data_IF_643144817651
#
_entry.id   IF_643144817651
#
_cell.length_a   1.000
_cell.length_b   1.000
_cell.length_c   1.000
_cell.angle_alpha   90.00
_cell.angle_beta   90.00
_cell.angle_gamma   90.00
#
_symmetry.space_group_name_H-M   'P 1'
#
loop_
_entity.id
_entity.type
_entity.pdbx_description
1 polymer ?
#
# COMPACT_ATOMS: atom_id res chain seq x y z
N UNK A 1 -53.99 18.49 49.97
CA UNK A 1 -53.90 19.26 48.65
C UNK A 1 -52.48 18.32 48.26
N UNK A 2 -52.25 17.44 46.90
CA UNK A 2 -51.00 17.39 45.96
C UNK A 2 -50.81 18.23 45.15
N UNK A 3 -49.26 18.27 44.28
CA UNK A 3 -48.62 16.84 44.16
C UNK A 3 -47.20 17.33 44.60
N UNK A 4 -46.31 16.14 44.31
CA UNK A 4 -45.11 15.86 43.14
C UNK A 4 -43.84 16.84 42.92
N UNK A 5 -42.81 16.17 43.30
CA UNK A 5 -42.21 16.21 42.49
C UNK A 5 -40.38 16.23 42.86
N UNK A 6 -39.26 14.71 42.66
CA UNK A 6 -38.12 14.48 42.37
C UNK A 6 -37.90 14.96 41.10
N UNK A 7 -36.80 15.44 40.76
CA UNK A 7 -35.57 14.95 40.37
C UNK A 7 -34.15 15.39 40.70
N UNK A 8 -33.25 15.29 40.59
CA UNK A 8 -32.42 13.91 39.46
C UNK A 8 -30.71 13.85 39.92
N UNK A 9 -30.37 12.70 39.98
CA UNK A 9 -28.97 12.25 39.19
C UNK A 9 -28.54 13.15 38.38
N UNK A 10 -27.27 13.73 38.89
CA UNK A 10 -26.28 14.75 38.02
C UNK A 10 -25.53 13.56 38.23
N UNK A 11 -25.17 12.31 37.32
CA UNK A 11 -24.10 10.83 36.53
C UNK A 11 -24.16 11.45 35.31
N UNK A 12 -22.82 11.96 34.55
CA UNK A 12 -22.57 11.66 33.18
C UNK A 12 -22.32 13.03 32.80
N UNK A 13 -20.95 13.60 32.83
CA UNK A 13 -20.61 14.15 31.91
C UNK A 13 -19.11 13.10 31.38
N UNK A 14 -19.29 12.42 30.31
CA UNK A 14 -18.07 11.64 29.71
C UNK A 14 -18.44 10.99 28.21
N UNK A 15 -19.33 11.92 27.72
CA UNK A 15 -19.59 11.47 26.07
C UNK A 15 -19.09 12.63 25.34
N UNK A 16 -17.96 13.48 25.00
CA UNK A 16 -18.25 14.47 24.32
C UNK A 16 -16.40 14.57 22.99
N UNK A 17 -15.78 13.52 23.40
CA UNK A 17 -14.30 12.97 22.57
C UNK A 17 -14.07 11.88 21.53
N UNK A 18 -14.93 11.54 21.19
CA UNK A 18 -15.70 10.71 20.53
C UNK A 18 -15.87 10.34 18.92
N UNK A 19 -16.54 11.66 18.31
CA UNK A 19 -17.30 11.61 17.06
C UNK A 19 -15.90 12.31 15.99
N UNK A 20 -15.16 13.79 16.52
CA UNK A 20 -13.93 13.87 15.78
C UNK A 20 -13.09 13.56 15.36
N UNK A 21 -12.73 12.38 16.16
CA UNK A 21 -11.53 11.48 16.02
C UNK A 21 -11.93 10.48 14.45
N UNK A 22 -13.10 10.20 14.55
CA UNK A 22 -13.97 8.83 13.30
C UNK A 22 -13.99 9.41 12.27
N UNK A 23 -14.15 11.27 12.24
CA UNK A 23 -14.42 11.50 11.21
C UNK A 23 -12.80 12.21 10.46
N UNK A 24 -12.10 12.71 11.35
CA UNK A 24 -10.37 12.90 11.31
C UNK A 24 -10.20 11.75 10.73
N UNK A 25 -10.37 10.14 11.15
CA UNK A 25 -9.79 9.07 10.40
C UNK A 25 -10.29 8.62 9.13
N UNK A 26 -11.72 8.91 9.08
CA UNK A 26 -12.48 8.56 7.28
C UNK A 26 -12.05 9.57 6.74
N UNK A 27 -11.65 10.83 7.25
CA UNK A 27 -11.74 12.22 5.70
C UNK A 27 -9.96 11.59 5.48
N UNK A 28 -8.42 11.24 5.96
CA UNK A 28 -7.88 10.94 6.06
C UNK A 28 -7.66 9.71 4.78
N UNK A 29 -8.75 8.67 5.16
CA UNK A 29 -9.01 7.73 4.29
C UNK A 29 -9.77 7.74 3.18
N UNK A 30 -10.42 8.70 2.79
CA UNK A 30 -10.79 9.17 1.78
C UNK A 30 -9.99 10.26 1.16
N UNK A 31 -9.16 10.73 1.43
CA UNK A 31 -7.61 11.91 1.11
C UNK A 31 -7.18 10.50 0.43
N UNK A 32 -6.56 9.50 0.78
CA UNK A 32 -5.65 8.73 0.79
C UNK A 32 -6.39 8.07 -0.50
N UNK A 33 -7.38 7.14 -0.41
CA UNK A 33 -7.83 6.60 -1.68
C UNK A 33 -8.27 7.70 -2.94
N UNK A 34 -8.92 8.91 -3.15
CA UNK A 34 -8.72 9.77 -3.76
C UNK A 34 -7.17 10.06 -4.86
N UNK A 35 -6.40 10.24 -3.56
CA UNK A 35 -4.73 10.48 -3.85
C UNK A 35 -4.29 9.30 -4.64
N UNK A 36 -4.75 7.91 -4.27
CA UNK A 36 -4.39 6.44 -5.22
C UNK A 36 -4.89 6.81 -6.80
N UNK A 37 -5.90 7.36 -7.15
CA UNK A 37 -6.71 7.69 -7.80
C UNK A 37 -6.03 8.62 -9.15
N UNK A 38 -5.84 9.98 -8.37
CA UNK A 38 -4.97 10.90 -8.59
C UNK A 38 -4.01 10.83 -9.34
N UNK A 39 -2.58 10.32 -8.51
CA UNK A 39 -1.43 10.26 -8.98
C UNK A 39 -1.43 8.68 -10.02
N UNK A 40 -2.08 7.94 -9.41
CA UNK A 40 -2.37 6.67 -10.67
C UNK A 40 -2.44 7.41 -12.50
N UNK A 41 -3.37 8.21 -12.23
CA UNK A 41 -3.95 8.39 -13.34
C UNK A 41 -3.57 9.93 -13.98
N UNK A 42 -2.61 10.84 -13.11
CA UNK A 42 -1.83 11.75 -13.71
C UNK A 42 -0.50 12.09 -13.46
N UNK A 43 0.15 11.37 -12.85
CA UNK A 43 1.10 11.04 -12.48
C UNK A 43 1.59 12.11 -11.57
N UNK A 44 3.14 12.60 -12.33
CA UNK A 44 3.89 13.83 -11.74
C UNK A 44 3.13 14.95 -11.96
N UNK A 45 2.51 15.29 -12.35
CA UNK A 45 1.53 16.70 -12.97
C UNK A 45 0.16 16.55 -11.89
N UNK A 46 -0.21 15.55 -10.67
CA UNK A 46 -1.63 15.72 -10.10
C UNK A 46 -0.93 16.74 -8.84
N UNK A 47 -1.97 17.69 -8.28
CA UNK A 47 -1.57 18.76 -7.40
C UNK A 47 -2.88 17.96 -6.53
N UNK A 48 -2.86 18.68 -5.35
CA UNK A 48 -3.25 18.21 -4.10
C UNK A 48 -4.79 19.02 -4.37
N UNK A 49 -5.10 20.18 -4.69
CA UNK A 49 -6.55 20.87 -5.18
C UNK A 49 -7.14 19.65 -6.20
N UNK A 50 -6.58 19.12 -7.25
CA UNK A 50 -7.39 17.47 -7.30
C UNK A 50 -7.52 16.72 -6.72
N UNK A 51 -6.99 16.03 -5.44
CA UNK A 51 -7.12 15.29 -4.93
C UNK A 51 -7.93 15.84 -4.04
N UNK A 52 -8.22 16.91 -3.46
CA UNK A 52 -9.11 17.43 -2.48
C UNK A 52 -10.61 17.42 -3.61
N UNK A 53 -10.62 18.24 -4.37
CA UNK A 53 -12.02 17.69 -5.49
C UNK A 53 -12.28 16.32 -5.30
N UNK A 54 -11.62 15.36 -5.72
CA UNK A 54 -11.69 13.78 -6.08
C UNK A 54 -12.15 13.46 -4.78
N UNK A 55 -11.77 13.67 -3.34
CA UNK A 55 -12.06 13.04 -2.39
C UNK A 55 -13.21 13.99 -1.84
N UNK A 56 -13.54 15.08 -2.47
CA UNK A 56 -14.75 15.69 -1.68
C UNK A 56 -14.73 16.42 -0.58
N UNK A 57 -13.38 16.89 -0.32
CA UNK A 57 -12.92 17.93 0.98
C UNK A 57 -12.33 19.15 0.41
N UNK A 58 -12.40 20.08 1.60
CA UNK A 58 -11.66 21.30 1.09
C UNK A 58 -10.12 20.89 1.28
N UNK A 59 -9.78 21.93 0.36
CA UNK A 59 -7.92 21.76 0.14
C UNK A 59 -7.47 21.86 1.61
N UNK A 60 -7.79 22.79 2.72
CA UNK A 60 -7.49 22.86 4.14
C UNK A 60 -8.02 21.87 4.51
N UNK A 61 -8.34 20.99 4.68
CA UNK A 61 -8.77 19.66 5.04
C UNK A 61 -7.51 18.68 4.72
N UNK A 62 -7.07 18.79 3.25
CA UNK A 62 -6.03 17.90 2.80
C UNK A 62 -4.45 17.92 3.86
N UNK A 63 -4.44 19.86 3.92
CA UNK A 63 -3.53 20.32 4.19
C UNK A 63 -3.17 19.79 5.71
N UNK A 64 -4.09 20.12 6.93
CA UNK A 64 -4.30 19.58 8.37
C UNK A 64 -3.53 18.09 8.02
N UNK A 65 -4.24 16.95 7.04
CA UNK A 65 -3.27 15.42 7.64
C UNK A 65 -2.26 15.69 6.90
N UNK A 66 -2.32 16.31 5.43
CA UNK A 66 -0.84 16.27 5.01
C UNK A 66 0.05 17.46 4.60
N UNK A 67 0.97 17.95 5.53
CA UNK A 67 1.35 19.21 5.44
C UNK A 67 1.88 19.93 4.16
N UNK A 68 2.57 18.76 2.83
CA UNK A 68 3.35 19.05 2.46
C UNK A 68 2.91 17.55 1.12
N UNK A 69 3.26 17.62 -0.05
CA UNK A 69 2.73 16.97 -1.19
C UNK A 69 3.49 16.03 -0.70
N UNK A 70 4.66 16.04 -0.10
CA UNK A 70 5.95 15.09 0.14
C UNK A 70 5.07 14.03 0.98
N UNK A 71 4.38 14.73 2.00
CA UNK A 71 4.10 13.88 3.28
C UNK A 71 2.31 12.87 2.94
N UNK A 72 2.02 13.59 1.41
CA UNK A 72 0.47 12.75 1.18
C UNK A 72 1.33 11.71 0.35
N UNK A 73 2.23 11.96 -0.55
CA UNK A 73 3.07 10.78 -1.11
C UNK A 73 3.68 9.75 -0.51
N UNK A 74 4.13 9.93 0.57
CA UNK A 74 4.58 8.65 1.63
C UNK A 74 3.88 8.26 2.13
N UNK A 75 2.14 8.53 2.68
CA UNK A 75 1.68 7.77 3.14
C UNK A 75 0.91 7.34 2.37
N UNK A 76 0.73 7.80 0.77
CA UNK A 76 0.13 6.80 -0.72
C UNK A 76 0.98 5.66 -0.85
N UNK A 77 2.50 5.61 -0.42
CA UNK A 77 3.29 4.42 -1.02
C UNK A 77 3.46 3.40 0.88
N UNK A 78 3.06 4.22 1.65
CA UNK A 78 2.93 3.19 2.79
C UNK A 78 1.95 2.56 2.88
N UNK A 79 0.55 2.97 2.46
CA UNK A 79 -0.68 2.22 2.63
C UNK A 79 -0.39 1.39 1.48
N UNK A 80 0.13 1.39 0.06
CA UNK A 80 0.40 0.81 -0.79
C UNK A 80 1.07 -0.47 -0.67
N UNK A 81 2.56 -0.14 0.49
CA UNK A 81 3.24 -1.09 1.14
C UNK A 81 2.33 -1.92 1.98
N UNK A 82 1.76 -1.76 2.74
CA UNK A 82 0.60 -2.03 3.89
C UNK A 82 -0.54 -2.90 3.15
N UNK A 83 -1.02 -2.66 1.91
CA UNK A 83 -1.93 -3.85 0.70
C UNK A 83 -1.10 -4.89 0.65
N UNK A 84 0.32 -4.39 0.29
CA UNK A 84 0.94 -5.62 -0.56
C UNK A 84 1.17 -6.57 0.76
N UNK A 85 1.63 -5.83 1.89
CA UNK A 85 2.17 -7.37 2.83
C UNK A 85 0.87 -7.90 3.39
N UNK A 86 -0.38 -7.17 3.45
CA UNK A 86 -1.48 -7.79 3.73
C UNK A 86 -2.09 -9.32 2.90
N UNK A 87 -1.65 -8.38 1.59
CA UNK A 87 -1.76 -9.52 0.52
C UNK A 87 -0.97 -11.02 0.60
N UNK A 88 0.44 -10.75 0.95
CA UNK A 88 1.05 -11.55 1.23
C UNK A 88 1.14 -12.28 2.57
N UNK A 89 0.24 -11.69 3.48
CA UNK A 89 0.28 -12.37 5.14
C UNK A 89 -0.70 -13.30 4.92
N UNK A 90 -1.62 -12.43 4.54
CA UNK A 90 -2.87 -13.02 4.40
C UNK A 90 -3.64 -13.46 3.16
N UNK A 91 -3.29 -14.45 2.48
CA UNK A 91 -3.92 -15.04 1.27
C UNK A 91 -5.04 -15.42 0.82
N UNK A 92 -5.82 -15.17 -0.05
CA UNK A 92 -7.29 -15.74 -0.33
C UNK A 92 -7.09 -17.17 0.07
N UNK A 93 -8.42 -17.06 0.89
CA UNK A 93 -8.80 -18.88 1.34
C UNK A 93 -8.73 -19.70 -0.06
N UNK A 94 -8.30 -20.53 0.17
CA UNK A 94 -7.68 -22.04 -1.01
C UNK A 94 -7.04 -21.60 -1.91
N UNK A 95 -6.21 -20.88 -1.68
CA UNK A 95 -4.60 -20.36 -2.97
C UNK A 95 -3.86 -21.57 -2.53
N UNK A 96 -3.09 -21.78 -3.06
CA UNK A 96 -1.64 -22.62 -3.45
C UNK A 96 -0.70 -21.49 -2.90
N UNK A 97 0.12 -21.69 -2.03
CA UNK A 97 1.29 -20.98 -1.67
C UNK A 97 2.05 -20.12 -3.10
N UNK A 98 2.12 -20.89 -4.50
CA UNK A 98 2.16 -20.50 -5.69
C UNK A 98 1.67 -19.69 -5.86
N UNK A 99 0.23 -19.85 -6.22
CA UNK A 99 -0.97 -18.98 -6.27
C UNK A 99 -0.89 -17.72 -5.95
N UNK A 100 -0.66 -17.51 -4.20
CA UNK A 100 -0.92 -16.31 -3.86
C UNK A 100 0.50 -15.59 -3.94
N UNK A 101 1.41 -16.38 -4.42
CA UNK A 101 2.64 -15.36 -4.66
C UNK A 101 3.01 -14.86 -5.92
N UNK A 102 2.71 -15.62 -7.01
CA UNK A 102 1.48 -15.17 -8.54
C UNK A 102 1.50 -13.67 -8.05
N UNK A 103 -0.18 -13.86 -7.57
CA UNK A 103 -1.08 -12.80 -7.18
C UNK A 103 -0.34 -12.06 -6.57
N UNK A 104 0.35 -12.23 -5.74
CA UNK A 104 1.72 -10.72 -5.08
C UNK A 104 1.92 -10.10 -5.91
N UNK A 105 3.28 -10.77 -6.87
CA UNK A 105 3.63 -10.51 -7.91
C UNK A 105 3.33 -9.34 -8.99
N UNK A 106 2.24 -10.00 -9.07
CA UNK A 106 1.46 -9.20 -10.21
C UNK A 106 0.55 -7.88 -9.61
N UNK A 107 0.49 -7.86 -8.44
CA UNK A 107 0.24 -6.83 -7.74
C UNK A 107 1.52 -5.70 -7.27
N UNK A 108 2.51 -6.26 -7.11
CA UNK A 108 3.73 -5.80 -6.58
C UNK A 108 4.19 -5.33 -8.28
N UNK A 109 3.78 -5.66 -9.55
CA UNK A 109 4.17 -5.05 -10.86
C UNK A 109 3.18 -3.92 -10.99
N UNK A 110 1.68 -3.97 -10.64
CA UNK A 110 0.87 -3.00 -10.99
C UNK A 110 1.15 -1.90 -10.04
N UNK A 111 1.65 -2.00 -8.93
CA UNK A 111 2.45 -0.85 -8.11
C UNK A 111 3.77 0.27 -8.85
N UNK A 112 4.25 -0.81 -9.08
CA UNK A 112 6.10 -0.31 -9.49
C UNK A 112 5.68 0.34 -10.82
N UNK A 113 4.65 0.42 -11.71
CA UNK A 113 4.29 0.72 -12.64
C UNK A 113 3.50 1.89 -12.50
N UNK A 114 2.40 2.66 -11.48
CA UNK A 114 1.37 3.25 -10.95
C UNK A 114 2.52 4.30 -10.47
N UNK A 115 3.02 3.69 -9.41
CA UNK A 115 4.44 4.60 -8.57
C UNK A 115 5.34 5.17 -8.77
N UNK A 116 6.28 4.74 -9.93
CA UNK A 116 7.34 4.76 -10.06
C UNK A 116 7.83 6.54 -10.22
N UNK A 117 7.17 6.94 -10.85
CA UNK A 117 8.31 8.54 -10.93
C UNK A 117 8.12 8.88 -9.12
N UNK A 118 6.46 8.50 -8.16
CA UNK A 118 6.50 8.73 -6.82
C UNK A 118 7.96 7.98 -6.20
N UNK A 119 7.94 6.83 -6.33
CA UNK A 119 9.66 5.91 -5.67
C UNK A 119 10.47 6.95 -6.02
N UNK A 120 10.75 7.50 -7.76
CA UNK A 120 12.05 8.34 -7.76
C UNK A 120 11.82 9.36 -6.82
N UNK A 121 10.77 10.28 -6.53
CA UNK A 121 10.99 11.51 -5.88
C UNK A 121 11.00 11.06 -4.11
N UNK A 122 11.02 9.92 -3.92
CA UNK A 122 11.04 9.94 -2.20
C UNK A 122 12.49 8.67 -2.05
N UNK A 123 13.02 8.05 -3.26
CA UNK A 123 13.94 7.78 -2.77
C UNK A 123 15.11 7.99 -1.72
N UNK A 124 15.16 9.26 -1.29
CA UNK A 124 15.97 9.62 0.28
C UNK A 124 15.06 8.94 1.33
N UNK A 125 13.51 9.58 1.55
CA UNK A 125 13.03 8.79 2.44
C UNK A 125 12.62 7.04 2.65
N UNK A 126 12.71 6.66 1.19
CA UNK A 126 12.79 5.05 1.35
C UNK A 126 14.11 4.56 2.63
N UNK A 127 15.39 5.37 2.80
CA UNK A 127 16.43 5.23 3.38
C UNK A 127 16.40 5.63 4.67
N UNK A 128 15.40 6.21 5.13
CA UNK A 128 15.31 6.51 6.53
C UNK A 128 14.86 6.08 7.31
N UNK A 129 14.97 5.42 8.45
CA UNK A 129 14.66 4.28 9.50
C UNK A 129 13.67 4.70 10.01
N UNK A 130 13.39 5.55 10.12
CA UNK A 130 12.51 6.41 11.32
C UNK A 130 11.36 6.92 10.51
N UNK A 131 11.00 6.59 8.79
CA UNK A 131 10.32 7.31 8.24
C UNK A 131 9.03 5.83 8.05
N UNK A 132 7.79 6.21 8.32
CA UNK A 132 6.70 5.57 8.29
C UNK A 132 6.70 4.32 7.23
N UNK A 133 7.15 5.20 5.72
CA UNK A 133 7.63 4.55 4.08
C UNK A 133 9.01 3.28 4.83
N UNK A 134 9.44 3.40 4.98
CA UNK A 134 10.75 2.98 5.34
C UNK A 134 9.96 1.49 5.88
N UNK A 135 9.35 1.76 7.29
CA UNK A 135 9.02 0.58 8.01
C UNK A 135 7.85 -0.30 7.45
N UNK A 136 6.65 0.28 6.34
CA UNK A 136 5.57 -0.26 5.60
C UNK A 136 6.56 -1.37 4.55
N UNK A 137 7.48 -0.39 4.33
CA UNK A 137 8.64 -1.03 2.54
C UNK A 137 9.38 -2.74 3.67
N UNK A 138 9.72 -2.18 4.88
CA UNK A 138 10.40 -3.37 5.67
C UNK A 138 9.26 -4.73 5.67
N UNK A 139 8.06 -4.30 6.82
CA UNK A 139 7.31 -5.36 7.24
C UNK A 139 6.48 -5.83 5.71
N UNK A 140 6.40 -5.27 4.48
CA UNK A 140 5.97 -5.86 3.57
C UNK A 140 7.20 -6.77 2.48
N UNK A 141 7.95 -6.44 2.40
CA UNK A 141 9.60 -7.36 2.97
C UNK A 141 9.43 -8.88 3.52
N UNK A 142 9.24 -8.38 4.81
CA UNK A 142 9.36 -9.57 5.42
C UNK A 142 7.63 -10.08 5.33
N UNK A 143 6.58 -9.69 4.59
CA UNK A 143 5.53 -10.90 4.56
C UNK A 143 5.80 -11.71 3.61
N UNK A 144 6.66 -11.26 1.87
CA UNK A 144 6.62 -11.93 1.03
C UNK A 144 7.84 -12.56 1.34
N UNK A 145 8.91 -12.49 2.02
CA UNK A 145 9.36 -13.60 2.27
C UNK A 145 9.02 -14.73 2.75
N UNK A 146 8.08 -14.46 4.10
CA UNK A 146 7.61 -15.59 4.62
C UNK A 146 6.82 -16.67 3.38
N UNK A 147 6.06 -15.84 2.15
CA UNK A 147 5.32 -16.45 1.22
C UNK A 147 6.04 -16.99 0.52
N UNK A 148 7.45 -16.40 -0.18
CA UNK A 148 8.31 -17.19 -1.10
C UNK A 148 8.87 -18.90 -0.28
N UNK A 149 8.96 -19.17 1.14
CA UNK A 149 9.74 -19.92 1.79
C UNK A 149 7.93 -20.34 1.61
N UNK A 150 7.35 -20.63 1.81
CA UNK A 150 5.76 -21.39 1.93
C UNK A 150 6.01 -22.06 0.58
N UNK A 151 5.97 -20.83 -0.75
CA UNK A 151 6.40 -21.58 -2.08
C UNK A 151 7.41 -22.82 -2.34
N UNK A 152 8.58 -22.14 -1.67
CA UNK A 152 9.58 -23.30 -2.04
C UNK A 152 9.67 -24.58 -1.24
N UNK A 153 8.87 -24.34 -0.16
CA UNK A 153 8.94 -25.65 0.87
C UNK A 153 7.59 -26.65 -0.08
N UNK A 154 6.54 -25.72 -0.73
CA UNK A 154 5.71 -26.65 -1.50
C UNK A 154 6.18 -27.23 -2.80
N UNK A 155 7.74 -27.08 -3.27
CA UNK A 155 8.28 -27.31 -4.29
C UNK A 155 8.07 -26.54 -5.53
N UNK A 156 7.70 -25.17 -5.65
CA UNK A 156 6.91 -24.50 -6.42
C UNK A 156 7.98 -23.84 -7.32
N UNK A 157 8.67 -23.05 -6.25
CA UNK A 157 10.11 -22.05 -6.70
C UNK A 157 11.27 -22.84 -5.99
N UNK A 158 12.50 -22.77 -6.72
CA UNK A 158 13.99 -22.71 -6.40
C UNK A 158 14.22 -22.53 -5.08
N UNK A 159 14.80 -22.95 -3.56
CA UNK A 159 15.05 -22.87 -2.69
C UNK A 159 16.24 -21.79 -2.70
N UNK A 160 16.78 -21.55 -3.60
CA UNK A 160 18.14 -20.53 -3.59
C UNK A 160 17.57 -19.47 -4.17
N UNK A 161 16.46 -19.07 -4.41
CA UNK A 161 15.79 -17.39 -5.04
C UNK A 161 15.84 -16.92 -3.19
N UNK A 162 16.05 -16.05 -2.93
CA UNK A 162 15.99 -15.04 -1.87
C UNK A 162 14.83 -13.94 -2.40
N UNK A 163 14.66 -13.24 -1.37
CA UNK A 163 13.29 -11.82 -1.65
C UNK A 163 13.89 -10.85 -2.02
N UNK A 164 15.18 -10.66 -1.81
CA UNK A 164 15.56 -9.37 -2.57
C UNK A 164 16.32 -9.51 -3.99
N UNK A 165 16.49 -10.74 -4.29
CA UNK A 165 16.78 -11.05 -5.98
C UNK A 165 15.62 -11.22 -6.61
N UNK A 166 14.48 -11.54 -5.49
CA UNK A 166 12.92 -11.47 -6.55
C UNK A 166 12.13 -10.22 -6.60
N UNK A 167 12.60 -9.33 -5.58
CA UNK A 167 12.07 -8.26 -6.01
C UNK A 167 13.05 -7.23 -6.82
N UNK A 168 14.19 -7.64 -7.36
CA UNK A 168 15.09 -6.65 -8.32
C UNK A 168 14.82 -7.41 -9.35
N UNK A 169 14.48 -8.87 -9.64
CA UNK A 169 14.18 -8.94 -11.02
C UNK A 169 13.06 -8.55 -11.34
N UNK A 170 12.09 -8.48 -10.82
CA UNK A 170 10.62 -8.07 -10.74
C UNK A 170 10.66 -6.51 -10.42
N UNK A 171 11.35 -5.71 -10.10
CA UNK A 171 11.69 -4.09 -10.74
C UNK A 171 12.38 -4.24 -11.85
N UNK A 172 13.22 -5.05 -12.23
CA UNK A 172 13.91 -4.64 -13.54
C UNK A 172 13.34 -5.05 -14.92
N UNK A 173 12.19 -6.39 -14.43
CA UNK A 173 11.06 -6.32 -15.73
C UNK A 173 10.38 -5.39 -15.62
N UNK A 174 9.60 -4.80 -14.83
CA UNK A 174 8.75 -3.57 -14.80
C UNK A 174 9.80 -2.06 -15.41
N UNK A 175 11.18 -2.28 -15.25
CA UNK A 175 11.51 -1.10 -15.95
C UNK A 175 11.58 -0.96 -17.58
N UNK A 176 12.23 -2.46 -18.00
CA UNK A 176 11.59 -2.75 -19.42
C UNK A 176 10.43 -2.54 -20.09
N UNK A 177 9.55 -2.88 -19.46
CA UNK A 177 8.27 -3.27 -20.09
C UNK A 177 7.62 -1.81 -20.09
N UNK A 178 8.00 -0.67 -19.33
CA UNK A 178 7.46 0.68 -19.87
C UNK A 178 8.36 1.06 -20.76
N UNK A 179 9.38 0.71 -21.37
CA UNK A 179 10.31 1.32 -22.51
C UNK A 179 9.92 0.76 -24.03
N UNK A 180 9.71 -0.76 -23.97
CA UNK A 180 9.28 -1.87 -24.61
C UNK A 180 7.55 -1.83 -24.54
N UNK A 181 6.64 -1.72 -25.29
CA UNK A 181 5.37 -1.88 -25.35
C UNK A 181 4.64 -2.99 -25.15
N UNK A 182 5.26 -4.33 -25.22
CA UNK A 182 4.85 -5.56 -25.73
C UNK A 182 5.45 -6.68 -24.84
N UNK A 183 6.55 -6.23 -24.47
CA UNK A 183 7.66 -7.47 -23.71
C UNK A 183 7.25 -7.92 -22.38
N UNK A 184 6.48 -6.95 -21.08
CA UNK A 184 6.20 -6.98 -20.37
C UNK A 184 5.84 -8.39 -19.33
N UNK A 185 4.53 -8.82 -19.70
CA UNK A 185 4.11 -9.76 -19.42
C UNK A 185 4.94 -11.34 -19.78
N UNK A 186 5.11 -11.26 -21.11
CA UNK A 186 5.99 -12.32 -21.47
C UNK A 186 7.16 -12.64 -20.94
N UNK A 187 7.90 -11.41 -20.58
CA UNK A 187 9.62 -11.37 -20.10
C UNK A 187 9.40 -12.00 -18.46
N UNK A 188 7.80 -11.21 -17.81
CA UNK A 188 7.82 -11.99 -16.62
C UNK A 188 7.31 -13.45 -16.46
N UNK A 189 6.47 -14.18 -17.45
CA UNK A 189 6.56 -15.46 -17.27
C UNK A 189 8.04 -16.25 -17.59
N UNK A 190 8.72 -15.50 -18.48
CA UNK A 190 10.03 -16.30 -18.38
C UNK A 190 10.87 -16.38 -17.53
N UNK A 191 10.78 -15.66 -17.16
CA UNK A 191 11.67 -15.05 -15.25
C UNK A 191 10.75 -16.23 -14.56
N UNK A 192 9.02 -16.10 -14.07
CA UNK A 192 8.85 -17.45 -13.35
C UNK A 192 8.93 -18.60 -13.63
N UNK A 193 9.09 -19.07 -14.81
CA UNK A 193 9.33 -20.06 -15.33
C UNK A 193 10.64 -20.31 -14.96
N UNK A 194 11.70 -19.90 -15.10
CA UNK A 194 13.31 -20.12 -15.06
C UNK A 194 13.31 -19.94 -13.25
N UNK A 195 12.26 -19.93 -12.14
CA UNK A 195 11.80 -19.96 -11.20
C UNK A 195 11.92 -20.76 -10.24
N UNK A 196 11.30 -21.60 -11.24
CA UNK A 196 10.90 -23.56 -10.60
C UNK A 196 11.91 -24.27 -10.41
N UNK A 197 11.83 -24.99 -9.34
CA UNK A 197 13.03 -25.85 -9.37
C UNK A 197 13.53 -26.82 -10.17
N UNK A 198 14.45 -27.03 -9.72
CA UNK A 198 15.86 -27.52 -11.05
C UNK A 198 15.36 -28.75 -10.52
N UNK A 199 15.14 -29.78 -11.67
CA UNK A 199 14.47 -30.97 -11.67
C UNK A 199 16.21 -31.85 -11.79
#
# INVERSE_FOLDING_TARGET
MTPTATPRIHADQSAQGQPVRADAARNRARVLSAARSVFAAQGADASLHEVARFAGVGVGTVYRHFATREALLEAVLSDRFESLRQLAAEPAAGLSAEDALLEWIGAFVRHLTAYRWLASSLMPTLHHESSLLYQACREMRMAVDGLLRAAQAAGSFRSDLDTSTLLKLINAIALTAEQTSDDGARLLDFVMTGLRPRS
#
